data_IF_498757812561
#
_entry.id   IF_498757812561
#
_cell.length_a   1.000
_cell.length_b   1.000
_cell.length_c   1.000
_cell.angle_alpha   90.00
_cell.angle_beta   90.00
_cell.angle_gamma   90.00
#
_symmetry.space_group_name_H-M   'P 1'
#
loop_
_entity.id
_entity.type
_entity.pdbx_description
1 polymer ?
#
# COMPACT_ATOMS: atom_id res chain seq x y z
N UNK A 1 -11.05 12.19 -11.21
CA UNK A 1 -10.80 11.42 -10.55
C UNK A 1 -10.12 11.89 -9.41
N UNK A 2 -10.94 12.49 -8.06
CA UNK A 2 -9.91 12.25 -7.19
C UNK A 2 -9.28 11.05 -6.39
N UNK A 3 -8.04 10.55 -6.99
CA UNK A 3 -7.35 9.21 -6.80
C UNK A 3 -6.25 9.40 -5.21
N UNK A 4 -7.09 10.45 -4.43
CA UNK A 4 -6.74 10.55 -2.99
C UNK A 4 -6.41 9.47 -2.09
N UNK A 5 -5.76 8.78 -1.94
CA UNK A 5 -6.48 7.23 -1.13
C UNK A 5 -6.66 7.67 0.56
N UNK A 6 -7.32 7.20 1.05
CA UNK A 6 -7.46 7.45 2.40
C UNK A 6 -5.87 7.34 2.95
N UNK A 7 -6.19 8.29 4.11
CA UNK A 7 -5.41 8.47 5.14
C UNK A 7 -5.33 6.57 5.95
N UNK A 8 -3.75 6.02 6.65
CA UNK A 8 -4.07 5.07 7.15
C UNK A 8 -4.51 5.01 8.35
N UNK A 9 -5.34 4.65 8.91
CA UNK A 9 -5.54 4.87 10.28
C UNK A 9 -5.50 2.98 10.94
N UNK A 10 -5.86 3.31 12.77
CA UNK A 10 -6.16 2.10 13.45
C UNK A 10 -7.48 1.72 12.59
N UNK A 11 -8.29 1.67 12.22
CA UNK A 11 -9.48 1.42 12.11
C UNK A 11 -9.05 0.42 10.49
N UNK A 12 -8.51 1.50 9.79
CA UNK A 12 -8.39 1.07 8.43
C UNK A 12 -7.63 -0.52 8.63
N UNK A 13 -6.54 -0.21 9.55
CA UNK A 13 -5.76 -1.80 9.50
C UNK A 13 -6.39 -2.88 10.22
N UNK A 14 -7.29 -2.72 10.91
CA UNK A 14 -8.51 -3.77 11.42
C UNK A 14 -9.05 -4.26 10.71
N UNK A 15 -9.74 -3.45 9.41
CA UNK A 15 -10.26 -3.92 8.48
C UNK A 15 -9.50 -4.78 7.39
N UNK A 16 -8.30 -3.92 6.97
CA UNK A 16 -7.70 -4.44 6.51
C UNK A 16 -6.84 -6.01 7.01
N UNK A 17 -6.54 -6.11 8.16
CA UNK A 17 -6.20 -7.14 8.52
C UNK A 17 -7.59 -8.47 8.74
N UNK A 18 -8.51 -8.24 9.16
CA UNK A 18 -9.53 -9.03 8.79
C UNK A 18 -9.58 -9.23 7.05
N UNK A 19 -9.67 -8.54 6.18
CA UNK A 19 -9.80 -8.94 5.07
C UNK A 19 -8.55 -10.18 4.35
N UNK A 20 -7.63 -9.55 4.72
CA UNK A 20 -6.55 -10.35 4.85
C UNK A 20 -6.52 -11.46 5.51
N UNK A 21 -7.43 -12.04 6.38
CA UNK A 21 -7.46 -13.41 6.95
C UNK A 21 -6.48 -13.46 8.09
N UNK A 22 -6.10 -12.17 8.10
CA UNK A 22 -4.31 -11.99 9.24
C UNK A 22 -4.62 -11.08 10.12
N UNK A 23 -5.63 -11.98 11.98
CA UNK A 23 -6.11 -10.78 12.39
C UNK A 23 -4.30 -10.68 13.43
N UNK A 24 -4.65 -9.43 13.27
CA UNK A 24 -3.98 -8.82 14.53
C UNK A 24 -4.05 -8.83 15.76
N UNK A 25 -3.08 -8.97 16.78
CA UNK A 25 -3.59 -8.54 18.61
C UNK A 25 -4.09 -7.50 18.76
N UNK A 26 -4.77 -6.46 19.69
CA UNK A 26 -5.01 -5.19 19.63
C UNK A 26 -3.92 -4.43 19.80
N UNK A 27 -3.21 -4.39 20.75
CA UNK A 27 -1.77 -4.08 21.01
C UNK A 27 -0.77 -4.05 19.71
N UNK A 28 -0.68 -4.42 18.74
CA UNK A 28 -0.17 -4.71 17.29
C UNK A 28 -0.81 -3.51 16.02
N UNK A 29 -2.06 -2.89 16.52
CA UNK A 29 -2.66 -2.65 15.35
C UNK A 29 -1.98 -1.08 15.28
N UNK A 30 -1.50 -0.36 16.34
CA UNK A 30 -1.00 0.73 16.20
C UNK A 30 0.33 0.86 15.31
N UNK A 31 0.80 0.09 15.84
CA UNK A 31 2.55 -0.28 14.90
C UNK A 31 1.96 -0.94 13.75
N UNK A 32 1.04 -1.31 13.46
CA UNK A 32 1.32 -1.85 12.37
C UNK A 32 0.53 -0.38 11.61
N UNK A 33 -0.20 0.06 11.81
CA UNK A 33 -0.71 1.42 11.27
C UNK A 33 0.14 2.41 10.78
N UNK A 34 1.11 2.27 11.95
CA UNK A 34 2.41 3.29 11.51
C UNK A 34 3.40 2.82 10.51
N UNK A 35 3.31 1.59 10.33
CA UNK A 35 4.31 0.85 9.63
C UNK A 35 3.97 1.04 7.87
N UNK A 36 2.71 0.79 7.52
CA UNK A 36 1.66 1.08 6.43
C UNK A 36 1.35 2.15 6.21
N UNK A 37 1.56 3.38 6.94
CA UNK A 37 1.45 4.55 6.82
C UNK A 37 3.10 4.93 5.81
N UNK A 38 3.87 4.53 6.60
CA UNK A 38 5.29 4.63 5.66
C UNK A 38 5.44 4.00 4.45
N UNK A 39 4.78 2.55 4.18
CA UNK A 39 4.58 1.97 3.20
C UNK A 39 3.85 2.83 1.91
N UNK A 40 2.71 3.48 2.13
CA UNK A 40 1.64 4.48 1.64
C UNK A 40 2.66 5.50 1.19
N UNK A 41 3.31 6.18 1.90
CA UNK A 41 4.30 7.03 1.81
C UNK A 41 5.21 7.12 0.87
N UNK A 42 6.04 6.17 0.83
CA UNK A 42 6.63 5.82 -0.21
C UNK A 42 6.32 5.16 -1.69
N UNK A 43 4.94 4.18 -1.99
CA UNK A 43 4.30 4.20 -2.72
C UNK A 43 3.77 5.40 -3.64
N UNK A 44 3.71 6.73 -2.43
CA UNK A 44 2.94 7.43 -3.19
C UNK A 44 4.48 8.51 -4.43
N UNK A 45 5.15 8.22 -3.79
CA UNK A 45 6.36 9.05 -4.50
C UNK A 45 6.48 8.37 -5.90
N UNK A 46 5.72 7.03 -6.54
CA UNK A 46 6.19 6.41 -7.54
C UNK A 46 5.26 6.69 -8.62
N UNK A 47 4.30 7.82 -7.94
CA UNK A 47 2.73 8.10 -8.71
C UNK A 47 3.93 9.37 -9.00
N UNK A 48 4.52 10.45 -8.82
CA UNK A 48 5.57 11.48 -9.13
C UNK A 48 5.85 10.89 -10.11
N UNK A 49 6.43 9.32 -10.84
CA UNK A 49 7.03 9.17 -11.80
C UNK A 49 6.18 9.46 -13.08
N UNK A 50 6.52 10.32 -13.99
CA UNK A 50 5.92 10.03 -15.71
C UNK A 50 6.26 8.98 -16.25
N UNK A 51 5.27 7.97 -16.39
CA UNK A 51 5.38 6.65 -17.09
C UNK A 51 5.28 7.16 -18.77
N UNK A 52 5.10 8.43 -19.53
CA UNK A 52 4.56 8.82 -20.95
C UNK A 52 4.09 7.42 -21.10
N UNK A 53 4.23 6.71 -22.36
CA UNK A 53 3.67 6.16 -23.43
C UNK A 53 4.25 4.47 -22.57
N UNK A 54 4.97 4.38 -21.68
CA UNK A 54 4.94 3.33 -20.91
C UNK A 54 3.96 2.17 -20.78
N UNK A 55 3.68 1.00 -21.69
CA UNK A 55 2.49 0.25 -21.56
C UNK A 55 2.92 -0.69 -20.18
N UNK A 56 1.80 -1.25 -19.53
CA UNK A 56 0.88 -1.95 -18.58
C UNK A 56 2.33 -3.06 -18.58
N UNK A 57 2.92 -3.62 -18.39
CA UNK A 57 4.16 -4.95 -18.08
C UNK A 57 2.72 -5.99 -17.57
N UNK A 58 2.84 -7.09 -18.82
CA UNK A 58 1.65 -8.23 -19.17
C UNK A 58 2.30 -9.24 -18.41
N UNK A 59 3.84 -9.19 -18.29
CA UNK A 59 4.10 -10.43 -17.49
C UNK A 59 5.40 -9.97 -17.01
N UNK A 60 5.57 -11.26 -16.07
CA UNK A 60 7.55 -10.93 -15.26
C UNK A 60 8.25 -10.55 -16.35
N UNK A 61 9.19 -10.11 -16.47
CA UNK A 61 10.76 -10.29 -17.19
C UNK A 61 11.66 -10.59 -16.73
N UNK A 62 11.88 -11.58 -16.55
CA UNK A 62 13.32 -12.71 -16.11
C UNK A 62 15.00 -12.01 -16.26
N UNK A 63 14.88 -10.58 -16.46
CA UNK A 63 15.97 -9.62 -16.31
C UNK A 63 16.05 -8.43 -15.38
N UNK A 64 14.86 -8.98 -14.32
CA UNK A 64 14.90 -8.07 -13.71
C UNK A 64 14.89 -8.52 -12.26
N UNK A 65 15.71 -9.57 -12.22
CA UNK A 65 16.56 -10.16 -11.02
C UNK A 65 17.76 -9.46 -10.17
#
# INVERSE_FOLDING_TARGET
MDTSRPPVTTELTRALAEHARLPLAEERIAGAAQVLQGVQGLIDQLYEVELGDTALAATFDPRWT
#
